data_IF_337542674924
#
_entry.id   IF_337542674924
#
_cell.length_a   1.000
_cell.length_b   1.000
_cell.length_c   1.000
_cell.angle_alpha   90.00
_cell.angle_beta   90.00
_cell.angle_gamma   90.00
#
_symmetry.space_group_name_H-M   'P 1'
#
loop_
_entity.id
_entity.type
_entity.pdbx_description
1 polymer ?
#
# COMPACT_ATOMS: atom_id res chain seq x y z
N UNK A 1 -7.83 26.47 15.11
CA UNK A 1 -7.15 25.97 14.36
C UNK A 1 -6.30 24.17 14.48
N UNK A 2 -6.08 24.32 15.83
CA UNK A 2 -5.63 23.00 16.14
C UNK A 2 -6.85 21.69 15.52
N UNK A 3 -7.48 21.99 16.14
CA UNK A 3 -9.18 21.35 15.86
C UNK A 3 -9.44 21.30 14.63
N UNK A 4 -9.00 21.35 13.84
CA UNK A 4 -9.29 21.45 12.23
C UNK A 4 -8.41 20.22 11.94
N UNK A 5 -6.73 19.83 12.39
CA UNK A 5 -6.14 18.53 12.14
C UNK A 5 -7.21 17.61 12.43
N UNK A 6 -7.79 17.89 13.71
CA UNK A 6 -8.93 16.24 14.10
C UNK A 6 -9.92 16.20 13.39
N UNK A 7 -10.18 16.94 12.85
CA UNK A 7 -11.87 17.63 12.20
C UNK A 7 -11.58 16.75 10.78
N UNK A 8 -10.59 17.39 9.96
CA UNK A 8 -10.57 16.97 8.38
C UNK A 8 -9.72 15.54 8.67
N UNK A 9 -9.51 14.90 9.44
CA UNK A 9 -9.00 13.45 9.73
C UNK A 9 -10.51 12.85 10.30
N UNK A 10 -10.82 13.06 10.73
CA UNK A 10 -12.41 12.01 11.13
C UNK A 10 -13.17 12.10 10.03
N UNK A 11 -13.35 13.48 9.22
CA UNK A 11 -14.23 13.62 8.00
C UNK A 11 -14.04 12.80 6.78
N UNK A 12 -12.15 12.34 6.46
CA UNK A 12 -11.66 11.51 5.84
C UNK A 12 -12.01 10.52 6.38
N UNK A 13 -11.38 10.12 7.50
CA UNK A 13 -11.20 8.65 7.48
C UNK A 13 -12.73 7.53 8.55
N UNK A 14 -12.69 8.92 8.98
CA UNK A 14 -13.81 7.81 9.59
C UNK A 14 -15.00 8.50 9.50
N UNK A 15 -15.70 9.39 8.90
CA UNK A 15 -16.84 9.46 8.63
C UNK A 15 -17.33 9.72 6.66
N UNK A 16 -15.91 8.79 6.08
CA UNK A 16 -16.40 8.84 5.09
C UNK A 16 -16.74 6.91 4.27
N UNK A 17 -17.44 6.78 3.41
CA UNK A 17 -17.79 5.72 3.13
C UNK A 17 -16.55 4.76 2.21
N UNK A 18 -15.54 5.44 2.75
CA UNK A 18 -14.01 4.45 2.40
C UNK A 18 -13.89 3.70 3.77
N UNK A 19 -13.70 2.26 3.45
CA UNK A 19 -13.11 1.22 4.39
C UNK A 19 -11.24 1.22 4.50
N UNK A 20 -11.12 1.42 5.60
CA UNK A 20 -9.04 1.37 5.68
C UNK A 20 -8.73 0.32 6.45
N UNK A 21 -7.55 -0.19 6.54
CA UNK A 21 -6.82 -0.50 7.09
C UNK A 21 -5.47 -0.30 7.20
N UNK A 22 -4.73 -1.00 8.28
CA UNK A 22 -3.42 -0.58 8.33
C UNK A 22 -2.22 -0.36 7.59
N UNK A 23 -1.82 0.29 6.77
CA UNK A 23 -1.37 0.16 5.37
C UNK A 23 0.36 -0.23 5.64
N UNK A 24 1.06 -1.36 6.19
CA UNK A 24 2.38 -1.66 6.10
C UNK A 24 2.96 -2.81 5.43
N UNK A 25 1.79 -3.70 4.99
CA UNK A 25 1.57 -4.16 3.84
C UNK A 25 -0.07 -4.43 4.10
N UNK A 26 -0.75 -4.93 3.27
CA UNK A 26 -2.32 -5.52 3.16
C UNK A 26 -1.78 -6.77 4.21
N UNK A 27 -1.70 -6.56 5.40
CA UNK A 27 -0.55 -7.54 5.80
C UNK A 27 -0.04 -9.09 5.56
N UNK A 28 1.21 -9.54 5.17
CA UNK A 28 1.76 -9.98 5.68
C UNK A 28 2.88 -9.73 6.10
N UNK A 29 3.48 -10.23 7.35
CA UNK A 29 4.54 -9.48 8.14
C UNK A 29 5.81 -10.29 8.03
N UNK A 30 6.58 -9.98 7.74
CA UNK A 30 8.27 -10.31 7.92
C UNK A 30 8.76 -8.96 7.85
N UNK A 31 9.54 -8.48 9.19
CA UNK A 31 10.88 -7.90 9.79
C UNK A 31 11.89 -8.51 9.97
N UNK A 32 12.49 -8.65 8.45
CA UNK A 32 14.05 -8.55 8.33
C UNK A 32 14.57 -7.80 7.13
N UNK A 33 15.52 -6.75 7.96
CA UNK A 33 16.47 -6.35 7.31
C UNK A 33 15.74 -4.93 6.49
N UNK A 34 16.73 -3.78 8.16
CA UNK A 34 16.57 -2.23 7.53
C UNK A 34 16.92 -1.59 6.17
N UNK A 35 15.86 -1.10 5.19
CA UNK A 35 15.91 -0.30 4.84
C UNK A 35 14.58 0.46 4.70
N UNK A 36 15.00 2.01 4.47
CA UNK A 36 13.64 2.75 4.25
C UNK A 36 13.22 2.65 2.76
N UNK A 37 11.97 2.02 2.55
CA UNK A 37 10.96 2.31 1.76
C UNK A 37 9.50 2.19 2.42
N UNK A 38 9.33 3.45 2.43
CA UNK A 38 7.89 4.09 2.12
C UNK A 38 6.77 3.00 1.16
N UNK A 39 6.29 2.32 1.82
CA UNK A 39 5.25 1.27 0.77
C UNK A 39 3.84 2.34 0.60
N UNK A 40 3.47 2.18 -0.88
CA UNK A 40 2.65 3.21 -1.22
C UNK A 40 1.15 2.90 -0.39
N UNK A 41 0.90 1.43 -0.07
CA UNK A 41 -0.53 1.30 0.43
C UNK A 41 -0.97 2.09 1.26
N UNK A 42 0.28 2.83 2.27
CA UNK A 42 0.29 3.87 3.09
C UNK A 42 -0.25 5.20 2.95
N UNK A 43 -0.69 5.38 1.10
CA UNK A 43 -1.28 6.58 1.04
C UNK A 43 -2.68 6.07 0.61
N UNK A 44 -3.81 5.50 1.60
CA UNK A 44 -5.17 5.35 0.76
C UNK A 44 -4.69 4.44 -0.66
N UNK A 45 -4.13 3.61 -1.17
CA UNK A 45 -4.08 2.60 -1.77
C UNK A 45 -4.67 0.86 -0.75
N UNK A 46 -6.08 0.76 -2.51
CA UNK A 46 -6.48 -0.68 -1.85
C UNK A 46 -5.62 -1.57 -2.65
N UNK A 47 -4.46 -2.07 -2.54
CA UNK A 47 -3.14 -2.93 -3.65
C UNK A 47 -3.40 -4.22 -3.58
N UNK A 48 -4.35 -4.87 -2.33
CA UNK A 48 -4.86 -6.29 -2.71
C UNK A 48 -6.32 -6.16 -2.96
N UNK A 49 -7.03 -5.35 -3.81
CA UNK A 49 -8.23 -5.28 -3.86
C UNK A 49 -9.36 -5.69 -3.00
N UNK A 50 -9.23 -5.90 -1.41
CA UNK A 50 -10.01 -6.43 -1.09
C UNK A 50 -11.32 -4.81 -0.38
N UNK A 51 -11.03 -3.73 -1.22
CA UNK A 51 -11.89 -3.10 -0.88
C UNK A 51 -11.98 -2.35 0.68
N UNK A 52 -10.64 -2.18 1.44
CA UNK A 52 -10.17 -1.38 1.78
C UNK A 52 -8.42 -0.73 1.58
N UNK A 53 -8.63 0.66 2.14
CA UNK A 53 -7.30 1.26 1.42
C UNK A 53 -6.25 1.41 2.86
N UNK A 54 -5.04 1.05 2.54
CA UNK A 54 -4.28 1.12 3.56
C UNK A 54 -3.87 2.56 3.95
N UNK A 55 -3.40 2.62 5.24
CA UNK A 55 -3.29 3.75 6.00
C UNK A 55 -2.37 3.62 7.22
N UNK A 56 -0.83 3.99 7.10
CA UNK A 56 -0.30 3.87 8.44
C UNK A 56 -0.54 4.94 9.16
N UNK A 57 0.05 5.34 10.41
CA UNK A 57 0.09 5.89 11.39
C UNK A 57 0.13 7.33 10.87
N UNK A 58 2.02 7.67 10.41
CA UNK A 58 2.59 8.84 10.12
C UNK A 58 1.35 9.29 8.65
N UNK A 59 0.99 8.70 7.82
CA UNK A 59 0.37 9.21 6.50
C UNK A 59 -1.29 9.20 7.10
N UNK A 60 -1.51 9.05 8.18
CA UNK A 60 -3.20 9.19 8.81
C UNK A 60 -2.89 10.53 9.41
N UNK A 61 -1.77 10.89 9.92
CA UNK A 61 -1.59 12.42 10.54
C UNK A 61 -1.37 13.17 9.65
N UNK A 62 -0.34 13.04 8.21
CA UNK A 62 0.31 13.71 7.52
C UNK A 62 -1.42 13.99 6.36
N UNK A 63 -2.08 13.25 6.22
CA UNK A 63 -3.42 13.40 5.66
C UNK A 63 -4.14 14.73 6.44
N UNK A 64 -4.50 14.44 7.50
CA UNK A 64 -4.97 15.11 8.72
C UNK A 64 -4.66 16.85 8.50
N UNK A 65 -3.25 16.78 8.52
CA UNK A 65 -2.52 18.32 8.45
C UNK A 65 -2.35 18.72 7.18
N UNK A 66 -2.47 17.86 6.14
CA UNK A 66 -2.62 18.39 4.45
C UNK A 66 -4.05 19.07 4.63
N UNK A 67 -4.93 18.59 4.50
CA UNK A 67 -6.67 18.39 4.63
C UNK A 67 -7.10 19.87 5.51
N UNK A 68 -6.60 20.38 6.46
CA UNK A 68 -6.29 21.30 7.30
C UNK A 68 -5.66 22.56 6.83
N UNK A 69 -5.23 22.25 6.24
CA UNK A 69 -4.31 23.53 5.35
C UNK A 69 -2.97 23.46 5.43
N UNK A 70 -2.01 22.75 6.29
CA UNK A 70 -0.64 22.85 6.85
C UNK A 70 0.03 22.15 5.88
N UNK A 71 1.16 23.06 5.07
CA UNK A 71 2.10 23.06 4.32
C UNK A 71 3.18 21.47 4.81
N UNK A 72 2.94 20.20 4.91
CA UNK A 72 3.41 19.21 5.24
C UNK A 72 3.83 18.63 3.47
N UNK A 73 4.12 19.14 2.30
CA UNK A 73 4.78 18.79 1.43
C UNK A 73 3.32 17.70 0.90
N UNK A 74 3.88 17.33 -0.32
CA UNK A 74 3.14 16.93 -1.32
C UNK A 74 3.34 14.94 -1.26
N UNK A 75 4.22 14.62 -0.11
CA UNK A 75 4.66 13.05 0.25
C UNK A 75 3.90 13.78 1.52
N UNK A 76 3.98 12.00 2.02
CA UNK A 76 3.71 11.86 3.63
C UNK A 76 4.98 11.47 4.01
N UNK A 77 4.97 12.26 5.62
CA UNK A 77 6.35 11.74 6.31
C UNK A 77 6.26 10.88 7.02
N UNK A 78 7.23 10.24 7.22
CA UNK A 78 7.77 8.88 8.29
C UNK A 78 7.13 9.42 9.92
N UNK A 79 6.86 8.10 10.38
CA UNK A 79 6.85 9.00 12.23
C UNK A 79 8.28 8.77 12.65
N UNK A 80 9.86 9.08 11.70
CA UNK A 80 10.93 8.75 11.89
C UNK A 80 11.32 10.31 11.65
N UNK A 81 10.87 10.92 10.57
CA UNK A 81 10.92 12.38 11.01
C UNK A 81 10.08 13.22 11.60
N UNK A 82 9.22 12.64 12.82
CA UNK A 82 9.04 13.50 13.60
C UNK A 82 9.96 13.24 15.08
N UNK A 83 10.36 12.11 15.55
CA UNK A 83 10.74 12.09 16.66
C UNK A 83 11.55 10.24 16.02
N UNK A 84 12.74 10.34 17.08
CA UNK A 84 13.44 8.76 16.99
C UNK A 84 13.57 8.50 18.64
N UNK A 85 12.94 7.98 19.32
CA UNK A 85 12.91 7.13 21.05
C UNK A 85 11.81 8.59 21.53
N UNK A 86 12.47 9.06 22.35
CA UNK A 86 11.88 10.49 22.62
C UNK A 86 12.26 11.74 22.48
N UNK A 87 13.12 11.65 21.44
CA UNK A 87 13.84 13.06 20.42
C UNK A 87 12.84 13.09 19.53
N UNK A 88 12.65 14.77 19.43
CA UNK A 88 11.88 15.44 18.78
C UNK A 88 13.00 15.68 17.50
N UNK A 89 12.68 15.49 16.49
CA UNK A 89 13.61 15.72 14.61
C UNK A 89 13.19 16.85 14.56
N UNK A 90 14.59 17.61 13.75
CA UNK A 90 14.59 19.29 13.52
C UNK A 90 13.11 19.77 12.65
N UNK A 91 12.79 18.78 11.67
CA UNK A 91 11.65 18.87 10.96
C UNK A 91 10.19 19.42 12.12
N UNK A 92 10.21 18.55 12.95
CA UNK A 92 8.77 18.91 13.92
C UNK A 92 9.30 20.13 14.83
N UNK A 93 10.64 20.22 15.33
CA UNK A 93 10.63 21.08 15.62
C UNK A 93 10.56 22.43 15.22
N UNK A 94 10.45 22.45 14.39
CA UNK A 94 10.29 23.34 13.05
C UNK A 94 8.88 24.10 13.01
N UNK A 95 8.29 22.98 13.05
CA UNK A 95 6.88 23.23 12.38
C UNK A 95 6.01 23.31 13.32
N UNK A 96 6.10 22.84 14.61
CA UNK A 96 5.59 22.04 15.86
C UNK A 96 5.89 22.69 17.13
N UNK A 97 5.23 23.56 18.44
CA UNK A 97 5.43 23.31 19.54
C UNK A 97 5.67 22.10 20.25
N UNK A 98 6.34 21.53 20.59
CA UNK A 98 6.40 20.24 21.60
C UNK A 98 6.16 20.58 22.87
N UNK A 99 4.79 19.53 23.05
CA UNK A 99 4.09 18.97 24.61
C UNK A 99 5.23 18.34 25.20
N UNK A 100 6.00 18.18 26.33
CA UNK A 100 6.68 17.14 27.40
C UNK A 100 5.52 15.82 27.61
N UNK A 101 6.32 14.63 27.82
CA UNK A 101 5.29 13.50 28.12
C UNK A 101 4.85 13.80 29.51
N UNK A 102 5.36 14.34 30.07
CA UNK A 102 4.74 14.77 31.60
C UNK A 102 3.79 15.68 31.64
N UNK A 103 3.49 16.47 30.80
CA UNK A 103 2.09 17.20 30.24
C UNK A 103 1.30 16.39 29.26
N UNK A 104 1.91 15.56 28.77
CA UNK A 104 0.68 14.54 28.00
C UNK A 104 -0.01 13.67 28.49
N UNK A 105 0.64 12.85 29.71
CA UNK A 105 0.48 12.06 30.90
C UNK A 105 -1.09 12.46 31.69
N UNK A 106 -0.93 14.16 31.66
CA UNK A 106 -1.82 14.54 33.09
C UNK A 106 -3.35 14.38 32.18
N UNK A 107 -4.11 13.59 33.21
CA UNK A 107 -5.59 13.97 33.49
C UNK A 107 -5.65 15.14 33.23
N UNK A 108 -6.97 15.57 31.96
CA UNK A 108 -7.41 16.76 31.16
C UNK A 108 -6.49 17.94 31.46
N UNK A 109 -5.18 16.98 31.16
CA UNK A 109 -4.14 18.20 30.52
C UNK A 109 -4.11 19.14 29.88
N UNK A 110 -2.87 19.26 28.90
CA UNK A 110 -2.41 20.48 28.04
C UNK A 110 -2.66 20.29 26.75
N UNK A 111 -3.31 19.02 26.22
CA UNK A 111 -3.05 18.65 24.94
C UNK A 111 -4.82 18.80 24.56
N UNK A 112 -4.69 19.46 23.48
CA UNK A 112 -5.69 20.13 22.77
C UNK A 112 -6.14 19.13 21.63
N UNK A 113 -7.75 18.89 21.36
CA UNK A 113 -8.23 18.40 19.68
C UNK A 113 -7.10 19.01 18.52
N UNK A 114 -6.49 17.71 18.10
CA UNK A 114 -5.85 18.08 16.58
C UNK A 114 -4.05 18.09 16.97
N UNK A 115 -3.98 17.96 18.15
CA UNK A 115 -2.20 17.81 18.43
C UNK A 115 -1.89 15.89 18.07
N UNK A 116 -1.14 15.74 17.52
CA UNK A 116 -0.42 14.54 17.47
C UNK A 116 0.59 13.86 18.49
N UNK A 117 -0.11 12.81 19.15
CA UNK A 117 0.74 12.11 19.90
C UNK A 117 1.70 11.08 19.44
N UNK A 118 2.76 10.95 20.90
CA UNK A 118 3.95 10.76 20.14
C UNK A 118 3.71 9.32 21.35
N UNK A 119 4.08 8.28 20.51
CA UNK A 119 4.30 6.94 21.02
C UNK A 119 5.53 5.69 20.91
N UNK A 120 6.08 5.59 21.86
CA UNK A 120 7.19 4.58 21.71
C UNK A 120 7.11 3.14 22.25
N UNK A 121 7.20 1.91 21.51
CA UNK A 121 7.51 0.50 22.06
C UNK A 121 8.46 0.37 23.47
N UNK A 122 7.98 0.30 24.41
CA UNK A 122 8.72 0.08 25.78
C UNK A 122 9.78 -0.83 25.55
N UNK A 123 9.53 -1.51 24.49
CA UNK A 123 10.54 -3.01 24.42
C UNK A 123 10.92 -3.47 23.01
N UNK A 124 10.98 -2.25 22.49
CA UNK A 124 11.80 -2.64 20.97
C UNK A 124 11.91 -0.94 20.64
N UNK A 125 12.53 -0.83 19.66
CA UNK A 125 12.34 0.26 18.04
C UNK A 125 10.89 1.20 17.73
N UNK A 126 10.05 0.36 17.87
CA UNK A 126 8.90 0.75 17.28
C UNK A 126 8.47 2.05 17.49
N UNK A 127 7.44 3.14 17.12
CA UNK A 127 7.03 4.13 16.91
C UNK A 127 5.76 4.32 16.40
N UNK A 128 4.70 4.96 17.52
CA UNK A 128 3.22 5.18 16.46
C UNK A 128 2.92 6.75 16.42
N UNK A 129 1.71 7.53 16.10
CA UNK A 129 1.65 8.88 16.28
C UNK A 129 -0.18 8.46 16.26
N UNK A 130 -0.65 9.55 16.91
CA UNK A 130 -2.17 9.65 16.10
C UNK A 130 -2.95 11.27 16.86
N UNK A 131 -3.67 11.41 16.45
CA UNK A 131 -4.40 12.62 16.57
C UNK A 131 -5.36 12.70 17.68
N UNK A 132 -4.45 13.97 18.89
CA UNK A 132 -6.05 13.79 20.01
C UNK A 132 -7.07 14.35 19.79
N UNK A 133 -8.34 13.74 20.18
CA UNK A 133 -9.61 13.71 19.72
C UNK A 133 -10.13 15.04 21.57
N UNK A 134 -9.25 14.74 22.35
CA UNK A 134 -9.62 15.25 23.47
C UNK A 134 -9.60 14.16 24.65
N UNK A 135 -10.39 14.68 25.77
CA UNK A 135 -10.45 13.63 27.34
C UNK A 135 -12.18 13.27 27.40
N UNK A 136 -12.22 12.18 27.67
CA UNK A 136 -14.10 11.56 28.37
C UNK A 136 -14.12 12.08 29.45
N UNK A 137 -15.26 12.00 29.75
CA UNK A 137 -16.25 12.63 30.92
C UNK A 137 -15.16 12.04 32.36
N UNK A 138 -14.25 11.07 32.41
CA UNK A 138 -13.72 10.38 33.54
C UNK A 138 -11.80 10.59 33.25
N UNK A 139 -11.77 12.02 32.44
CA UNK A 139 -10.20 12.63 32.10
C UNK A 139 -9.68 11.58 31.22
N UNK A 140 -9.79 10.45 30.62
CA UNK A 140 -9.28 9.59 29.90
C UNK A 140 -9.09 10.53 28.57
N UNK A 141 -7.56 10.10 28.18
CA UNK A 141 -7.14 10.62 26.99
C UNK A 141 -7.65 10.19 25.98
N UNK A 142 -8.55 10.55 24.98
CA UNK A 142 -8.70 10.18 23.51
C UNK A 142 -8.27 10.69 22.58
N UNK A 143 -7.77 9.59 21.32
CA UNK A 143 -7.13 9.83 19.87
C UNK A 143 -7.81 9.22 18.78
N UNK A 144 -7.39 9.97 17.55
CA UNK A 144 -8.10 8.75 16.47
C UNK A 144 -6.76 8.80 15.65
N UNK A 145 -6.46 7.38 15.50
CA UNK A 145 -5.53 7.25 14.45
C UNK A 145 -5.33 5.66 13.99
N UNK A 146 -4.80 5.07 13.03
CA UNK A 146 -4.57 4.32 12.42
C UNK A 146 -4.10 3.20 13.06
N UNK A 147 -5.18 2.12 13.46
CA UNK A 147 -4.42 1.05 14.39
C UNK A 147 -4.04 -0.32 13.46
N UNK A 148 -2.61 -1.01 14.03
CA UNK A 148 -1.93 -2.07 13.13
C UNK A 148 -3.16 -3.31 12.90
N UNK A 149 -3.77 -3.36 13.36
CA UNK A 149 -5.16 -4.69 12.96
C UNK A 149 -6.26 -4.11 12.26
N UNK A 150 -6.49 -3.38 12.44
CA UNK A 150 -8.25 -2.93 12.15
C UNK A 150 -8.03 -1.17 11.48
N UNK A 151 -7.20 -0.77 11.23
CA UNK A 151 -6.88 0.80 10.42
C UNK A 151 -7.25 1.51 11.54
N UNK A 152 -8.04 3.32 10.95
CA UNK A 152 -8.14 4.43 11.91
C UNK A 152 -9.25 3.73 12.83
N UNK A 153 -9.60 4.07 13.86
CA UNK A 153 -10.17 3.81 14.44
C UNK A 153 -9.95 5.37 15.61
N UNK A 154 -11.46 5.23 16.43
CA UNK A 154 -11.28 5.69 18.00
C UNK A 154 -10.84 5.04 19.19
N UNK A 155 -9.86 5.42 19.72
CA UNK A 155 -9.16 4.68 21.19
C UNK A 155 -9.14 6.11 22.08
N UNK A 156 -9.57 5.01 23.25
CA UNK A 156 -9.77 5.79 24.66
C UNK A 156 -7.96 5.47 25.60
N UNK A 157 -7.35 6.39 25.83
CA UNK A 157 -6.27 5.33 26.67
C UNK A 157 -6.51 4.92 28.10
N UNK A 158 -6.00 3.93 28.27
CA UNK A 158 -6.00 3.52 29.84
C UNK A 158 -5.08 3.23 30.34
N UNK A 159 -5.13 3.95 31.66
CA UNK A 159 -3.76 3.79 32.26
C UNK A 159 -3.06 2.12 32.22
N UNK A 160 -2.14 1.62 32.30
CA UNK A 160 -1.52 -0.19 31.92
C UNK A 160 -2.07 -0.65 30.91
N UNK A 161 -2.49 0.75 29.81
CA UNK A 161 -3.22 -0.07 28.74
C UNK A 161 -2.06 -0.80 27.86
N UNK A 162 -2.53 -0.42 26.62
CA UNK A 162 -1.46 -1.26 25.45
C UNK A 162 -1.03 0.35 24.87
N UNK A 163 -1.84 1.41 24.67
CA UNK A 163 -0.97 2.49 24.17
C UNK A 163 -0.50 3.88 25.54
N UNK A 164 -0.74 3.20 26.94
CA UNK A 164 0.03 3.52 27.77
C UNK A 164 0.43 2.86 28.80
N UNK A 165 0.93 2.10 28.57
CA UNK A 165 1.65 1.38 29.69
C UNK A 165 2.50 -0.62 29.07
N UNK A 166 1.58 -0.86 28.80
CA UNK A 166 2.06 -2.44 28.52
C UNK A 166 2.86 -2.62 27.24
N UNK A 167 2.46 -1.96 26.06
CA UNK A 167 3.45 -2.28 24.52
C UNK A 167 3.74 -0.99 24.48
N UNK A 168 3.05 0.26 24.48
CA UNK A 168 3.71 1.96 24.14
C UNK A 168 3.72 2.58 25.63
N UNK A 169 4.22 3.62 24.99
CA UNK A 169 4.11 4.66 26.39
C UNK A 169 3.99 6.30 25.45
N UNK A 170 3.28 6.83 26.35
CA UNK A 170 3.66 8.56 24.81
C UNK A 170 4.63 9.34 25.88
N UNK A 171 5.46 9.57 24.63
CA UNK A 171 6.80 10.54 24.91
C UNK A 171 6.25 11.64 24.58
N UNK A 172 5.54 12.27 24.49
CA UNK A 172 4.94 13.59 24.34
C UNK A 172 4.08 13.92 23.42
N UNK A 173 3.26 15.29 22.60
CA UNK A 173 3.08 15.42 21.74
C UNK A 173 3.51 16.53 20.65
N UNK A 174 3.17 16.79 19.90
CA UNK A 174 3.55 17.80 18.82
C UNK A 174 2.27 18.90 18.63
N UNK A 175 1.95 20.22 18.98
CA UNK A 175 1.15 21.03 18.16
C UNK A 175 1.44 21.74 16.80
N UNK A 176 0.58 22.07 16.14
CA UNK A 176 1.21 22.33 15.04
C UNK A 176 1.05 23.99 15.30
N UNK A 177 2.20 24.69 14.56
CA UNK A 177 1.90 26.10 14.60
C UNK A 177 0.95 26.60 13.29
N UNK A 178 0.48 27.86 13.73
CA UNK A 178 -0.49 28.55 13.49
C UNK A 178 0.47 28.79 11.87
N UNK A 179 1.35 29.18 12.50
CA UNK A 179 1.86 30.16 10.88
C UNK A 179 2.32 28.94 9.52
N UNK A 180 2.94 27.48 9.88
CA UNK A 180 2.71 26.50 9.40
C UNK A 180 1.26 25.98 8.49
N UNK A 181 0.24 26.91 8.19
CA UNK A 181 -1.05 26.80 7.88
C UNK A 181 -0.82 28.00 6.82
N UNK A 182 -0.88 27.22 5.62
CA UNK A 182 -0.74 28.16 4.09
C UNK A 182 -1.84 27.87 3.35
N UNK A 183 -3.14 27.14 3.91
CA UNK A 183 -4.61 26.86 2.83
C UNK A 183 -5.48 26.84 3.99
N UNK A 184 -6.75 27.33 3.69
CA UNK A 184 -8.01 26.50 4.43
C UNK A 184 -8.07 25.33 4.35
N UNK A 185 -8.83 24.95 5.24
CA UNK A 185 -9.43 23.44 5.80
C UNK A 185 -10.27 22.85 4.31
N UNK A 186 -10.06 21.83 3.96
CA UNK A 186 -10.87 20.99 3.05
C UNK A 186 -12.74 20.78 3.15
N UNK A 187 -13.08 20.99 4.46
CA UNK A 187 -14.01 20.80 5.09
C UNK A 187 -14.40 22.38 6.03
N UNK A 188 -13.56 23.05 5.53
CA UNK A 188 -13.86 24.53 6.03
C UNK A 188 -15.01 25.09 5.90
N UNK A 189 -16.45 24.95 6.40
CA UNK A 189 -17.56 26.35 7.04
C UNK A 189 -18.65 25.43 7.15
N UNK A 190 -18.56 24.82 8.16
CA UNK A 190 -20.04 24.17 9.07
C UNK A 190 -19.61 24.55 10.83
N UNK A 191 -18.96 25.18 11.25
CA UNK A 191 -18.40 25.68 12.46
C UNK A 191 -19.52 26.30 13.25
N UNK A 192 -20.97 26.32 12.32
CA UNK A 192 -21.50 27.28 13.92
C UNK A 192 -22.98 26.45 13.85
N UNK A 193 -23.43 25.26 14.17
CA UNK A 193 -24.09 24.23 13.78
C UNK A 193 -23.13 22.97 14.59
N UNK A 194 -23.04 23.33 15.96
CA UNK A 194 -23.22 22.15 16.84
C UNK A 194 -23.42 22.86 18.09
N UNK A 195 -24.21 22.96 18.51
CA UNK A 195 -24.53 23.62 19.75
C UNK A 195 -25.78 22.64 20.05
N UNK A 196 -26.17 21.95 21.16
CA UNK A 196 -26.81 20.76 21.66
C UNK A 196 -26.81 19.33 21.05
N UNK A 197 -26.10 18.44 21.92
CA UNK A 197 -25.98 17.10 21.42
C UNK A 197 -27.46 16.65 21.50
N UNK A 198 -28.11 15.76 20.92
CA UNK A 198 -29.56 15.12 20.97
C UNK A 198 -28.89 13.69 21.24
N UNK A 199 -29.49 13.50 23.04
CA UNK A 199 -29.94 12.45 23.42
C UNK A 199 -29.92 11.36 22.54
N UNK A 200 -29.36 10.73 22.14
CA UNK A 200 -30.13 9.19 21.26
C UNK A 200 -30.95 8.52 22.07
N UNK A 201 -32.33 8.08 22.34
CA UNK A 201 -33.38 7.43 22.69
C UNK A 201 -32.70 5.99 22.21
N UNK A 202 -32.84 5.23 22.91
CA UNK A 202 -32.84 3.98 21.87
C UNK A 202 -34.47 3.56 21.71
N UNK A 203 -34.66 2.49 20.94
CA UNK A 203 -35.56 1.37 20.55
C UNK A 203 -35.16 0.44 20.69
N UNK A 204 -35.76 -0.33 21.77
CA UNK A 204 -35.72 -1.81 21.99
C UNK A 204 -36.53 -2.70 20.99
N UNK A 205 -35.98 -3.77 20.49
CA UNK A 205 -37.00 -5.07 20.23
C UNK A 205 -35.66 -5.71 19.71
N UNK A 206 -35.67 -7.11 19.81
CA UNK A 206 -35.98 -8.35 20.75
C UNK A 206 -35.20 -9.29 20.54
N UNK A 207 -34.41 -9.88 21.72
CA UNK A 207 -33.68 -10.76 21.85
C UNK A 207 -34.79 -12.33 21.44
N UNK A 208 -33.76 -13.48 21.22
CA UNK A 208 -34.33 -14.79 21.66
C UNK A 208 -32.89 -15.13 22.70
N UNK A 209 -33.70 -15.60 23.57
CA UNK A 209 -32.78 -16.45 25.01
C UNK A 209 -32.00 -17.66 24.41
N UNK A 210 -31.11 -17.81 25.60
CA UNK A 210 -30.27 -19.00 25.66
C UNK A 210 -29.96 -20.35 26.13
N UNK A 211 -29.35 -21.56 25.55
CA UNK A 211 -28.87 -22.11 27.10
C UNK A 211 -28.03 -23.46 25.69
N UNK A 212 -27.55 -24.62 26.05
CA UNK A 212 -26.28 -24.16 27.44
C UNK A 212 -25.07 -25.00 26.81
N UNK A 213 -24.28 -24.73 28.01
CA UNK A 213 -23.01 -25.04 27.91
C UNK A 213 -22.34 -26.25 28.36
N UNK A 214 -21.58 -27.32 27.60
CA UNK A 214 -20.51 -27.92 28.37
C UNK A 214 -20.16 -29.25 27.53
N UNK A 215 -18.73 -28.47 27.14
CA UNK A 215 -17.37 -29.75 27.18
C UNK A 215 -15.97 -28.96 27.75
N UNK A 216 -15.52 -29.16 28.89
CA UNK A 216 -14.59 -28.75 29.57
C UNK A 216 -13.37 -29.09 28.67
N UNK A 217 -11.99 -28.68 28.59
CA UNK A 217 -10.34 -28.54 28.91
C UNK A 217 -9.79 -30.20 28.64
N UNK A 218 -8.78 -29.98 27.66
CA UNK A 218 -7.57 -29.86 29.19
C UNK A 218 -6.23 -29.15 28.67
N UNK A 219 -4.91 -28.83 29.12
CA UNK A 219 -3.85 -27.52 28.98
C UNK A 219 -3.07 -28.31 28.06
N UNK A 220 -2.16 -27.28 27.67
CA UNK A 220 -0.82 -26.93 27.19
C UNK A 220 -0.46 -27.40 25.78
N UNK A 221 0.34 -26.44 24.90
CA UNK A 221 1.52 -26.80 24.17
C UNK A 221 1.56 -25.65 23.09
N UNK A 222 2.22 -24.91 22.36
CA UNK A 222 3.00 -23.11 22.58
C UNK A 222 2.74 -22.96 20.60
N UNK A 223 1.87 -21.97 20.82
CA UNK A 223 1.61 -20.94 19.49
C UNK A 223 3.10 -20.72 18.95
N UNK A 224 3.43 -20.61 17.80
CA UNK A 224 4.53 -20.11 16.94
C UNK A 224 5.73 -19.50 17.65
N UNK A 225 6.66 -20.06 17.24
CA UNK A 225 8.42 -19.68 17.88
C UNK A 225 8.42 -18.24 16.95
N UNK A 226 9.00 -17.31 17.71
CA UNK A 226 9.20 -15.97 17.38
C UNK A 226 10.20 -15.35 16.78
N UNK A 227 10.33 -15.85 15.37
CA UNK A 227 11.32 -15.77 14.41
C UNK A 227 11.11 -15.52 12.68
N UNK A 228 9.80 -15.75 12.44
CA UNK A 228 9.76 -15.49 11.46
C UNK A 228 9.99 -16.61 10.16
N UNK A 229 9.58 -17.56 10.93
CA UNK A 229 9.59 -19.10 9.86
C UNK A 229 8.82 -20.06 10.31
N UNK A 230 8.44 -20.34 8.58
CA UNK A 230 7.62 -21.69 9.11
C UNK A 230 8.23 -23.16 8.70
N UNK A 231 7.69 -23.64 9.56
CA UNK A 231 8.45 -25.37 9.58
C UNK A 231 7.38 -26.80 10.29
N UNK A 232 7.88 -27.46 9.68
CA UNK A 232 6.89 -28.86 10.39
C UNK A 232 6.40 -28.77 11.69
N UNK A 233 5.24 -29.11 11.66
CA UNK A 233 4.20 -28.94 13.12
C UNK A 233 3.66 -27.08 13.43
N UNK A 234 4.12 -26.27 12.62
CA UNK A 234 3.71 -25.00 12.57
C UNK A 234 2.32 -25.15 12.54
N UNK A 235 0.88 -24.23 12.93
CA UNK A 235 0.40 -24.32 12.32
C UNK A 235 -0.65 -23.08 12.27
N UNK A 236 -1.34 -22.46 11.18
CA UNK A 236 -2.50 -21.01 11.49
C UNK A 236 -2.27 -20.64 9.71
N UNK A 237 -3.01 -19.21 10.02
CA UNK A 237 -3.20 -18.50 8.95
C UNK A 237 -1.97 -18.88 7.62
N UNK A 238 -0.52 -18.29 7.70
CA UNK A 238 0.53 -18.11 7.44
C UNK A 238 0.98 -19.48 6.72
N UNK A 239 0.79 -20.53 7.74
CA UNK A 239 0.89 -22.01 6.58
C UNK A 239 0.02 -22.51 5.29
N UNK A 240 -1.48 -21.85 5.91
CA UNK A 240 -2.40 -21.59 4.57
C UNK A 240 -1.74 -20.99 3.19
N UNK A 241 -1.39 -19.62 3.97
CA UNK A 241 -0.93 -18.36 2.59
C UNK A 241 0.53 -19.18 1.81
N UNK A 242 1.54 -20.21 2.46
CA UNK A 242 2.42 -20.92 1.92
C UNK A 242 1.63 -22.00 0.99
N UNK A 243 1.25 -23.00 1.69
CA UNK A 243 0.60 -23.90 0.77
C UNK A 243 -0.66 -23.31 -0.34
N UNK A 244 -1.29 -22.67 -0.22
CA UNK A 244 -1.59 -21.66 -1.65
C UNK A 244 -0.11 -21.26 -2.31
N UNK A 245 0.20 -20.52 -1.61
CA UNK A 245 1.49 -20.22 -2.72
C UNK A 245 2.53 -20.90 -3.78
N UNK A 246 2.62 -22.18 -2.57
CA UNK A 246 2.93 -23.28 -3.43
C UNK A 246 2.14 -24.16 -4.64
N UNK A 247 0.94 -24.50 -4.14
CA UNK A 247 -0.11 -24.34 -5.23
C UNK A 247 -0.10 -23.68 -6.54
N UNK A 248 0.33 -22.43 -6.16
CA UNK A 248 0.18 -21.63 -7.74
C UNK A 248 1.45 -21.55 -8.21
N UNK A 249 2.45 -21.70 -7.46
CA UNK A 249 3.93 -21.73 -8.18
C UNK A 249 4.05 -23.40 -8.87
N UNK A 250 2.95 -24.53 -8.77
CA UNK A 250 3.35 -25.64 -9.16
C UNK A 250 4.04 -26.82 -8.07
N UNK A 251 4.08 -26.08 -6.95
CA UNK A 251 4.80 -27.32 -6.43
C UNK A 251 3.81 -28.18 -5.30
N UNK A 252 3.64 -29.05 -5.26
CA UNK A 252 2.58 -30.11 -4.68
C UNK A 252 3.27 -31.30 -3.78
N UNK A 253 2.68 -32.02 -3.31
CA UNK A 253 3.25 -33.59 -2.65
C UNK A 253 4.25 -34.11 -3.40
N UNK A 254 4.35 -35.45 -2.47
CA UNK A 254 5.70 -36.35 -3.39
C UNK A 254 4.87 -36.53 -4.40
N UNK A 255 4.38 -36.62 -4.83
CA UNK A 255 3.33 -37.40 -5.85
C UNK A 255 2.80 -36.32 -6.87
N UNK A 256 3.02 -35.23 -6.68
CA UNK A 256 2.49 -33.74 -7.96
C UNK A 256 1.12 -33.33 -7.58
N UNK A 257 0.79 -33.82 -6.46
CA UNK A 257 -1.02 -33.27 -6.32
C UNK A 257 -0.95 -32.13 -5.81
N UNK A 258 -1.68 -31.41 -5.62
CA UNK A 258 -2.27 -29.93 -5.09
C UNK A 258 -2.09 -30.41 -3.32
N UNK A 259 -1.42 -29.29 -2.68
CA UNK A 259 -1.27 -29.45 -1.24
C UNK A 259 -3.03 -29.05 -0.84
N UNK A 260 -3.23 -29.62 0.09
CA UNK A 260 -4.65 -29.59 1.15
C UNK A 260 -4.07 -28.27 1.90
N UNK A 261 -4.91 -26.82 1.57
CA UNK A 261 -4.54 -25.80 2.26
C UNK A 261 -5.18 -25.65 3.24
N UNK A 262 -5.09 -26.53 4.65
CA UNK A 262 -5.44 -26.48 6.02
C UNK A 262 -5.02 -25.99 6.95
N UNK A 263 -4.20 -24.96 6.79
CA UNK A 263 -3.22 -24.39 7.41
C UNK A 263 -2.38 -25.19 9.01
N UNK A 264 -2.29 -26.72 8.17
CA UNK A 264 -0.96 -27.47 9.20
C UNK A 264 0.10 -28.27 8.20
N UNK A 265 1.69 -27.31 9.11
CA UNK A 265 2.60 -27.52 8.15
C UNK A 265 2.83 -28.84 8.19
N UNK A 266 2.12 -29.93 7.48
CA UNK A 266 2.53 -31.44 7.63
C UNK A 266 3.57 -32.01 6.96
N UNK A 267 3.79 -32.87 6.79
CA UNK A 267 5.07 -33.56 5.46
C UNK A 267 4.97 -33.41 3.83
N UNK A 268 3.83 -33.31 3.75
CA UNK A 268 3.17 -32.77 1.94
C UNK A 268 3.82 -31.77 2.06
N UNK A 269 3.49 -30.77 3.14
CA UNK A 269 4.28 -29.04 3.18
C UNK A 269 5.76 -29.03 2.95
N UNK A 270 6.36 -29.44 3.88
CA UNK A 270 7.84 -29.84 3.94
C UNK A 270 8.17 -30.35 2.66
N UNK A 271 7.80 -30.91 2.13
CA UNK A 271 8.11 -32.03 0.42
C UNK A 271 8.25 -30.78 -0.24
N UNK A 272 7.15 -30.13 -0.07
CA UNK A 272 6.84 -28.76 -1.30
C UNK A 272 7.65 -27.80 -1.49
N UNK A 273 8.23 -27.21 -0.02
CA UNK A 273 9.11 -26.07 0.41
C UNK A 273 10.87 -26.44 0.02
N UNK A 274 10.70 -28.16 0.17
CA UNK A 274 12.14 -28.31 -0.05
C UNK A 274 12.41 -28.81 -2.10
N UNK A 275 10.91 -28.60 -2.40
CA UNK A 275 11.14 -28.70 -4.44
C UNK A 275 11.45 -27.72 -4.71
N UNK A 276 10.99 -26.58 -3.81
CA UNK A 276 10.81 -25.51 -4.00
C UNK A 276 12.57 -24.50 -3.52
N UNK A 277 12.67 -25.16 -3.08
CA UNK A 277 14.02 -24.78 -2.47
C UNK A 277 15.12 -25.29 -3.50
N UNK A 278 14.99 -26.45 -3.82
CA UNK A 278 15.88 -26.53 -4.94
C UNK A 278 15.42 -26.27 -5.79
N UNK A 279 14.65 -26.32 -6.70
CA UNK A 279 14.29 -25.19 -7.82
C UNK A 279 14.79 -23.95 -7.87
N UNK A 280 14.90 -23.50 -6.75
CA UNK A 280 15.10 -22.15 -6.61
C UNK A 280 16.82 -21.92 -5.96
N UNK A 281 17.52 -22.89 -6.34
CA UNK A 281 18.87 -22.75 -5.14
C UNK A 281 19.06 -22.09 -4.32
N UNK A 282 17.70 -22.28 -3.18
CA UNK A 282 17.81 -22.23 -2.26
C UNK A 282 18.57 -22.72 -0.84
N UNK A 283 19.03 -22.78 0.37
CA UNK A 283 18.82 -23.87 1.36
C UNK A 283 17.97 -25.05 1.34
N UNK A 284 17.73 -26.54 1.33
CA UNK A 284 16.48 -27.17 1.32
C UNK A 284 16.63 -27.83 2.37
N UNK A 285 16.26 -27.08 3.55
CA UNK A 285 16.30 -27.13 4.82
C UNK A 285 14.67 -27.71 5.71
N UNK A 286 13.45 -27.60 4.46
CA UNK A 286 12.32 -27.77 4.15
C UNK A 286 11.43 -26.74 5.26
N UNK A 287 12.48 -25.83 5.86
CA UNK A 287 12.11 -24.53 6.37
C UNK A 287 11.49 -23.16 5.56
N UNK A 288 10.36 -22.25 5.66
CA UNK A 288 9.91 -21.68 5.08
C UNK A 288 10.60 -20.48 5.79
N UNK A 289 11.82 -20.16 5.19
CA UNK A 289 12.05 -18.85 6.46
C UNK A 289 12.45 -17.51 5.16
N UNK A 290 12.63 -16.84 5.67
CA UNK A 290 12.24 -15.22 5.27
C UNK A 290 12.79 -15.38 3.51
N UNK A 291 14.08 -16.05 3.36
CA UNK A 291 14.61 -16.21 1.67
C UNK A 291 14.08 -16.84 1.06
N UNK A 292 13.26 -18.15 1.65
CA UNK A 292 12.11 -19.07 1.12
C UNK A 292 11.00 -18.11 0.58
N UNK A 293 10.58 -17.51 1.98
CA UNK A 293 8.97 -17.12 1.31
C UNK A 293 9.65 -15.80 0.72
N UNK A 294 10.80 -14.71 0.41
CA UNK A 294 10.67 -13.91 -0.36
C UNK A 294 10.89 -14.49 -1.96
N UNK A 295 11.53 -15.55 -1.85
CA UNK A 295 11.21 -16.05 -3.78
C UNK A 295 10.08 -16.47 -3.87
N UNK A 296 9.21 -16.96 -2.93
CA UNK A 296 7.90 -17.56 -3.60
C UNK A 296 7.17 -16.07 -3.85
N UNK A 297 7.45 -15.02 -2.91
CA UNK A 297 6.67 -13.88 -3.26
C UNK A 297 6.49 -13.40 -4.36
N UNK A 298 8.08 -13.05 -4.73
CA UNK A 298 8.26 -12.30 -5.97
C UNK A 298 7.81 -13.31 -7.52
N UNK A 299 7.42 -14.44 -7.11
CA UNK A 299 6.96 -15.20 -8.24
C UNK A 299 5.47 -15.45 -8.26
N UNK A 300 4.64 -15.37 -6.90
CA UNK A 300 3.01 -15.41 -6.89
C UNK A 300 2.49 -14.10 -6.74
N UNK A 301 3.48 -12.66 -7.05
CA UNK A 301 3.13 -11.69 -7.37
C UNK A 301 2.21 -11.07 -8.42
N UNK A 302 1.02 -10.61 -8.46
CA UNK A 302 0.90 -10.37 -9.35
C UNK A 302 1.63 -9.23 -10.55
N UNK A 303 0.97 -9.17 -11.72
CA UNK A 303 1.64 -8.09 -12.51
C UNK A 303 1.55 -7.07 -12.09
N UNK A 304 2.42 -5.50 -11.87
CA UNK A 304 2.50 -4.61 -12.27
C UNK A 304 1.45 -3.50 -12.56
N UNK A 305 0.48 -3.01 -12.39
CA UNK A 305 -0.24 -2.06 -12.69
C UNK A 305 0.20 -0.85 -13.24
N UNK A 306 0.54 -0.34 -15.16
CA UNK A 306 0.87 1.04 -15.40
C UNK A 306 1.24 2.27 -14.15
N UNK A 307 -0.15 2.43 -13.67
CA UNK A 307 0.25 3.31 -12.94
C UNK A 307 0.81 3.14 -11.36
N UNK A 308 1.46 2.05 -11.42
CA UNK A 308 2.40 1.35 -9.72
C UNK A 308 3.67 1.95 -10.46
N UNK A 309 4.63 2.61 -9.22
CA UNK A 309 6.35 2.82 -9.62
C UNK A 309 7.15 1.67 -9.76
N UNK A 310 6.67 0.71 -9.09
CA UNK A 310 6.81 -0.59 -9.53
C UNK A 310 7.17 -1.10 -11.02
N UNK A 311 5.99 -0.55 -11.97
CA UNK A 311 6.02 -0.87 -13.31
C UNK A 311 7.25 -0.49 -14.29
N UNK A 312 8.23 -1.63 -14.77
CA UNK A 312 9.15 -1.18 -15.82
C UNK A 312 8.85 0.31 -16.77
N UNK A 313 7.61 0.13 -17.28
CA UNK A 313 7.36 1.23 -17.91
C UNK A 313 6.47 2.41 -17.44
N UNK A 314 6.21 2.58 -16.05
CA UNK A 314 5.75 4.13 -15.08
C UNK A 314 5.73 5.25 -15.63
N UNK A 315 7.41 5.30 -15.83
CA UNK A 315 7.84 6.25 -16.19
C UNK A 315 7.73 6.99 -17.62
N UNK A 316 7.71 5.62 -18.40
CA UNK A 316 6.08 6.22 -19.95
C UNK A 316 4.86 6.36 -19.63
N UNK A 317 3.87 5.71 -18.76
CA UNK A 317 3.03 6.27 -18.24
C UNK A 317 2.70 7.42 -17.85
N UNK A 318 3.78 7.82 -16.97
CA UNK A 318 3.80 9.27 -16.48
C UNK A 318 3.54 10.36 -17.59
N UNK A 319 4.94 9.73 -18.52
CA UNK A 319 4.57 10.95 -19.82
C UNK A 319 3.25 10.84 -20.50
N UNK A 320 2.57 9.62 -20.83
CA UNK A 320 1.37 9.35 -21.83
C UNK A 320 0.70 10.32 -21.01
N UNK A 321 0.54 10.42 -19.69
CA UNK A 321 -0.79 10.96 -18.47
C UNK A 321 -0.43 12.59 -18.64
N UNK A 322 0.61 12.89 -18.46
CA UNK A 322 1.00 14.61 -18.93
C UNK A 322 0.67 14.49 -19.92
N UNK A 323 1.12 14.25 -21.06
CA UNK A 323 0.32 14.33 -22.62
C UNK A 323 -0.71 14.33 -22.90
N UNK A 324 -1.40 13.39 -22.53
CA UNK A 324 -3.30 13.48 -22.00
C UNK A 324 -3.48 14.46 -20.94
N UNK A 325 -3.55 15.06 -20.06
CA UNK A 325 -3.77 16.18 -18.92
C UNK A 325 -3.57 17.59 -19.70
N UNK A 326 -2.57 17.75 -20.91
CA UNK A 326 -2.15 18.98 -21.47
C UNK A 326 -3.75 19.15 -22.68
N UNK A 327 -3.83 17.51 -23.57
CA UNK A 327 -4.45 17.70 -24.37
C UNK A 327 -6.09 17.75 -23.65
N UNK A 328 -6.23 17.08 -22.77
CA UNK A 328 -7.82 17.49 -21.94
C UNK A 328 -7.65 19.07 -21.93
N UNK A 329 -6.89 19.97 -20.83
CA UNK A 329 -6.75 21.18 -20.91
C UNK A 329 -7.08 22.14 -22.42
N UNK A 330 -6.26 21.55 -23.53
CA UNK A 330 -6.46 22.46 -24.75
C UNK A 330 -7.56 22.00 -25.17
N UNK A 331 -8.78 21.07 -25.00
CA UNK A 331 -9.77 20.94 -25.12
C UNK A 331 -11.31 20.82 -23.76
N UNK A 332 -10.63 22.24 -23.08
CA UNK A 332 -11.41 22.79 -21.98
C UNK A 332 -11.70 21.35 -21.23
N UNK A 333 -11.60 20.20 -21.07
CA UNK A 333 -11.87 19.49 -19.98
C UNK A 333 -10.65 19.47 -18.59
N UNK A 334 -11.36 18.85 -17.46
CA UNK A 334 -10.74 18.45 -16.27
C UNK A 334 -10.22 16.93 -16.61
N UNK A 335 -8.69 16.45 -16.21
CA UNK A 335 -8.23 14.97 -16.34
C UNK A 335 -9.08 14.87 -15.35
N UNK A 336 -9.22 13.68 -15.42
CA UNK A 336 -10.33 12.28 -15.09
C UNK A 336 -9.50 11.21 -15.06
N UNK A 337 -10.64 9.91 -14.61
CA UNK A 337 -10.02 8.54 -14.81
C UNK A 337 -10.14 7.89 -16.12
N UNK A 338 -11.26 8.40 -16.86
CA UNK A 338 -10.98 8.37 -18.64
C UNK A 338 -9.67 9.06 -19.27
N UNK A 339 -8.81 9.83 -18.87
CA UNK A 339 -7.68 10.47 -19.18
C UNK A 339 -6.63 9.47 -18.66
N UNK A 340 -6.69 8.73 -17.28
CA UNK A 340 -5.55 7.86 -16.79
C UNK A 340 -5.84 6.59 -17.53
N UNK A 341 -6.98 5.82 -17.90
CA UNK A 341 -7.64 5.12 -18.59
C UNK A 341 -6.73 5.29 -20.63
N UNK A 342 -7.05 6.39 -20.54
CA UNK A 342 -6.21 6.49 -22.49
C UNK A 342 -4.98 6.80 -21.90
N UNK A 343 -4.20 7.23 -20.86
CA UNK A 343 -2.92 7.47 -21.22
C UNK A 343 -2.31 6.29 -20.74
N UNK A 344 -2.94 4.94 -20.14
CA UNK A 344 -2.52 3.81 -20.23
C UNK A 344 -2.35 2.94 -21.55
N UNK A 345 -3.33 3.23 -21.87
CA UNK A 345 -3.66 2.71 -23.63
C UNK A 345 -2.77 3.33 -24.93
N UNK A 346 -2.36 4.15 -24.41
CA UNK A 346 -1.35 5.08 -25.13
C UNK A 346 0.25 4.50 -24.51
N UNK A 347 0.29 3.87 -23.33
CA UNK A 347 2.01 3.52 -22.84
C UNK A 347 2.13 2.12 -23.73
N UNK A 348 0.73 1.46 -23.72
CA UNK A 348 1.19 -0.19 -24.57
C UNK A 348 0.67 0.30 -26.06
N UNK A 349 0.33 1.09 -26.34
CA UNK A 349 0.68 1.20 -27.97
C UNK A 349 1.75 1.84 -27.77
N UNK A 350 2.49 2.51 -27.66
CA UNK A 350 3.80 3.48 -27.70
C UNK A 350 4.74 2.40 -27.19
N UNK A 351 4.99 1.54 -26.03
CA UNK A 351 5.73 0.51 -26.04
C UNK A 351 5.71 -0.55 -27.31
N UNK A 352 4.64 -1.08 -27.75
CA UNK A 352 4.23 -1.46 -29.03
C UNK A 352 5.05 -1.45 -30.42
N UNK A 353 5.18 0.07 -30.47
CA UNK A 353 5.73 1.03 -31.57
C UNK A 353 7.54 1.27 -31.10
N UNK A 354 8.35 0.72 -29.91
CA UNK A 354 9.42 0.50 -29.83
C UNK A 354 9.45 2.10 -29.21
N UNK A 355 8.30 2.95 -29.06
CA UNK A 355 9.12 4.63 -28.19
C UNK A 355 9.43 4.16 -26.84
N UNK A 356 10.31 4.88 -26.55
CA UNK A 356 11.19 5.07 -24.87
C UNK A 356 10.14 6.22 -24.48
N UNK A 357 9.63 7.01 -24.46
CA UNK A 357 8.84 8.25 -24.00
C UNK A 357 7.48 8.71 -24.89
N UNK A 358 7.22 9.59 -24.28
CA UNK A 358 6.27 10.17 -24.95
C UNK A 358 6.22 11.38 -24.25
N UNK A 359 6.09 12.46 -25.66
CA UNK A 359 5.86 13.92 -25.41
C UNK A 359 4.85 14.55 -25.86
N UNK A 360 3.77 13.94 -26.23
CA UNK A 360 2.67 14.92 -27.30
C UNK A 360 1.73 13.79 -27.12
N UNK A 361 0.45 14.01 -27.02
CA UNK A 361 -0.53 13.27 -27.19
C UNK A 361 -1.82 14.27 -27.93
N UNK A 362 -1.94 13.39 -28.92
CA UNK A 362 -2.80 14.82 -29.87
C UNK A 362 -4.12 13.58 -30.30
N UNK A 363 -5.27 14.04 -30.64
CA UNK A 363 -6.35 13.78 -31.64
C UNK A 363 -6.31 13.98 -32.92
N UNK A 364 -6.80 13.38 -33.63
CA UNK A 364 -7.27 13.21 -34.92
C UNK A 364 -8.75 13.87 -34.93
N UNK A 365 -8.81 14.66 -36.40
CA UNK A 365 -9.77 15.82 -36.21
C UNK A 365 -11.27 15.30 -35.58
N UNK A 366 -11.97 14.13 -35.90
CA UNK A 366 -13.19 13.31 -34.97
C UNK A 366 -12.33 12.97 -34.02
N UNK A 367 -11.66 13.09 -33.58
CA UNK A 367 -11.60 12.53 -31.86
C UNK A 367 -11.67 10.87 -32.00
N UNK A 368 -12.12 10.17 -32.87
CA UNK A 368 -11.76 8.66 -33.05
C UNK A 368 -10.40 7.89 -33.16
N UNK A 369 -9.41 8.89 -33.09
CA UNK A 369 -8.14 8.11 -32.81
C UNK A 369 -7.09 9.11 -31.71
N UNK A 370 -6.84 8.98 -30.90
CA UNK A 370 -5.50 9.25 -29.82
C UNK A 370 -4.03 8.78 -30.35
N UNK A 371 -3.19 9.82 -30.53
CA UNK A 371 -2.35 9.91 -30.88
C UNK A 371 -1.13 9.88 -30.08
N UNK A 372 0.08 8.76 -29.35
CA UNK A 372 1.15 9.07 -28.66
C UNK A 372 2.35 9.40 -29.80
N UNK A 373 2.89 10.76 -29.59
CA UNK A 373 4.06 11.46 -30.31
C UNK A 373 5.19 11.30 -29.21
N UNK A 374 6.12 11.18 -30.33
CA UNK A 374 7.78 11.05 -29.77
C UNK A 374 8.33 11.75 -30.40
N UNK A 375 9.05 13.24 -30.12
CA UNK A 375 10.12 13.97 -30.90
C UNK A 375 9.14 15.34 -31.47
N UNK A 376 9.41 16.26 -32.02
CA UNK A 376 9.14 17.33 -32.51
C UNK A 376 8.51 17.00 -33.92
N UNK A 377 6.65 17.34 -33.67
CA UNK A 377 5.62 17.27 -34.88
C UNK A 377 6.26 16.91 -36.69
N UNK A 378 7.74 18.41 -36.36
CA UNK A 378 8.20 18.63 -38.18
C UNK A 378 9.97 17.46 -38.17
N UNK A 379 9.68 16.62 -37.17
CA UNK A 379 11.02 15.98 -37.25
C UNK A 379 10.41 14.76 -38.16
N UNK A 380 11.22 14.18 -38.79
CA UNK A 380 11.35 13.07 -40.00
C UNK A 380 11.70 11.62 -38.92
N UNK A 381 12.06 12.21 -37.44
CA UNK A 381 12.98 11.15 -37.03
C UNK A 381 11.25 10.83 -35.77
N UNK A 382 10.45 11.27 -36.08
CA UNK A 382 9.21 11.22 -34.81
C UNK A 382 8.77 9.62 -34.81
N UNK A 383 8.29 8.91 -33.95
CA UNK A 383 7.45 8.26 -33.56
C UNK A 383 6.19 8.38 -33.18
N UNK A 384 5.37 7.75 -33.49
CA UNK A 384 3.75 8.14 -33.64
C UNK A 384 3.64 6.59 -33.01
N UNK A 385 2.54 6.09 -31.78
CA UNK A 385 1.98 5.21 -31.44
C UNK A 385 0.31 5.73 -31.84
N UNK A 386 -0.76 4.62 -32.33
CA UNK A 386 -2.24 5.61 -31.94
C UNK A 386 -3.06 4.54 -31.50
N UNK A 387 -3.87 4.54 -31.00
CA UNK A 387 -5.60 4.05 -30.47
C UNK A 387 -6.47 4.54 -30.44
N UNK A 388 -7.70 3.54 -30.75
CA UNK A 388 -9.08 4.00 -30.65
C UNK A 388 -9.20 4.84 -29.23
N UNK A 389 -9.80 6.24 -29.44
CA UNK A 389 -10.54 7.21 -28.31
C UNK A 389 -11.12 6.46 -27.05
N UNK A 390 -12.12 5.96 -28.01
CA UNK A 390 -13.46 5.74 -27.22
C UNK A 390 -13.03 4.09 -26.98
N UNK A 391 -12.59 3.16 -27.18
CA UNK A 391 -12.20 2.03 -26.71
C UNK A 391 -10.97 2.31 -25.79
N UNK A 392 -9.63 3.36 -26.03
CA UNK A 392 -8.73 3.49 -24.92
C UNK A 392 -9.67 4.67 -23.46
N UNK A 393 -10.25 4.92 -23.83
CA UNK A 393 -10.76 5.65 -22.10
C UNK A 393 -11.97 4.46 -21.90
N UNK A 394 -12.45 3.98 -22.51
CA UNK A 394 -13.40 2.75 -21.46
C UNK A 394 -12.53 1.42 -21.11
N UNK A 395 -10.80 1.33 -21.39
CA UNK A 395 -10.56 0.21 -21.36
C UNK A 395 -9.53 0.34 -19.57
N UNK A 396 -10.06 -0.12 -18.44
CA UNK A 396 -9.22 -0.10 -17.41
C UNK A 396 -7.65 0.09 -17.54
N UNK A 397 -7.13 0.47 -16.62
CA UNK A 397 -5.95 0.38 -16.92
C UNK A 397 -5.62 -1.13 -16.88
N UNK A 398 -5.60 -1.55 -15.45
CA UNK A 398 -5.69 -2.89 -15.29
C UNK A 398 -5.39 -3.94 -16.44
N UNK A 399 -6.77 -3.41 -17.47
CA UNK A 399 -6.91 -4.14 -18.78
C UNK A 399 -5.57 -3.75 -19.48
N UNK A 400 -5.32 -2.31 -19.42
CA UNK A 400 -4.07 -2.03 -20.17
C UNK A 400 -2.14 -2.66 -19.66
N UNK A 401 -2.62 -2.78 -18.35
CA UNK A 401 -1.62 -3.68 -18.03
C UNK A 401 -1.37 -5.15 -18.03
N UNK A 402 -2.26 -5.46 -18.03
CA UNK A 402 -2.40 -7.02 -18.49
C UNK A 402 -1.88 -7.31 -19.86
N UNK A 403 -2.38 -6.44 -20.85
CA UNK A 403 -2.46 -6.47 -22.48
C UNK A 403 -0.82 -6.22 -22.46
N UNK A 404 0.06 -5.18 -21.72
CA UNK A 404 1.34 -5.05 -21.43
C UNK A 404 2.23 -5.98 -21.31
N UNK A 405 2.02 -6.66 -20.20
CA UNK A 405 2.66 -8.26 -19.71
C UNK A 405 2.74 -9.46 -20.99
N UNK A 406 1.47 -9.57 -21.80
CA UNK A 406 1.27 -10.06 -22.54
C UNK A 406 2.01 -9.85 -23.70
N UNK A 407 1.96 -8.73 -23.81
CA UNK A 407 3.18 -8.70 -25.22
C UNK A 407 4.67 -8.98 -24.81
N UNK A 408 5.11 -8.38 -23.78
CA UNK A 408 6.09 -8.40 -23.65
C UNK A 408 6.44 -10.12 -22.97
N UNK A 409 5.80 -11.31 -22.33
CA UNK A 409 5.67 -12.39 -22.64
C UNK A 409 6.00 -12.91 -23.89
N UNK A 410 5.40 -12.68 -25.05
CA UNK A 410 5.52 -13.12 -26.44
C UNK A 410 6.68 -12.54 -26.95
N UNK A 411 7.31 -11.40 -26.40
CA UNK A 411 8.82 -10.86 -27.22
C UNK A 411 9.80 -11.73 -26.75
N UNK A 412 9.45 -12.35 -25.26
CA UNK A 412 10.69 -12.59 -24.51
C UNK A 412 10.31 -14.43 -24.78
N UNK A 413 9.69 -14.87 -25.25
CA UNK A 413 9.22 -16.01 -25.87
C UNK A 413 9.82 -16.40 -27.43
N UNK A 414 10.11 -15.22 -28.31
CA UNK A 414 10.32 -15.09 -29.67
C UNK A 414 12.05 -15.25 -29.28
N UNK A 415 12.40 -14.63 -28.41
CA UNK A 415 14.06 -13.90 -28.49
C UNK A 415 14.60 -15.28 -28.28
N UNK A 416 13.70 -15.88 -27.06
CA UNK A 416 14.57 -17.78 -26.72
C UNK A 416 14.83 -18.63 -27.63
N UNK A 417 13.49 -18.40 -28.32
CA UNK A 417 12.96 -19.56 -29.91
C UNK A 417 14.32 -18.93 -30.72
N UNK A 418 14.72 -18.06 -31.16
CA UNK A 418 15.45 -17.66 -32.27
C UNK A 418 16.92 -18.38 -31.84
N UNK A 419 17.19 -18.50 -30.72
CA UNK A 419 18.42 -18.75 -30.25
C UNK A 419 18.71 -20.89 -30.61
N UNK A 420 17.68 -21.04 -31.26
CA UNK A 420 17.82 -22.55 -31.70
C UNK A 420 17.64 -22.81 -32.96
N UNK A 421 17.78 -22.23 -33.86
CA UNK A 421 18.34 -22.14 -34.81
C UNK A 421 19.98 -22.69 -35.30
N UNK A 422 19.89 -24.21 -35.54
CA UNK A 422 21.96 -24.08 -35.69
C UNK A 422 21.97 -23.79 -37.28
N UNK A 423 23.26 -23.04 -37.86
CA UNK A 423 23.78 -22.27 -38.71
C UNK A 423 23.28 -23.33 -39.90
N UNK A 424 22.73 -22.72 -40.82
CA UNK A 424 22.91 -23.43 -42.36
C UNK A 424 24.01 -23.89 -42.58
N UNK A 425 24.96 -25.04 -42.61
CA UNK A 425 25.89 -25.48 -43.08
C UNK A 425 25.48 -24.99 -44.80
N UNK A 426 26.82 -24.10 -44.72
CA UNK A 426 27.16 -23.28 -46.14
C UNK A 426 28.25 -24.36 -47.06
N UNK A 427 27.79 -25.13 -48.42
CA UNK A 427 28.10 -25.71 -49.17
C UNK A 427 29.29 -25.82 -49.31
N UNK A 428 30.31 -26.49 -49.22
CA UNK A 428 31.65 -26.43 -49.86
C UNK A 428 32.25 -26.67 -50.52
N UNK A 429 32.67 -24.92 -51.35
CA UNK A 429 33.73 -24.76 -52.73
C UNK A 429 34.30 -26.22 -53.24
N UNK A 430 34.00 -26.31 -54.24
CA UNK A 430 35.34 -27.50 -54.71
C UNK A 430 36.63 -26.90 -55.19
N UNK A 431 37.81 -26.80 -54.58
CA UNK A 431 39.13 -26.54 -55.27
C UNK A 431 39.57 -27.02 -56.53
N UNK A 432 39.78 -25.87 -57.76
CA UNK A 432 40.73 -26.08 -58.32
C UNK A 432 42.26 -26.10 -58.18
N UNK A 433 42.89 -27.46 -58.87
CA UNK A 433 44.01 -27.73 -58.79
C UNK A 433 45.57 -26.85 -58.98
N UNK A 434 46.78 -27.78 -58.76
CA UNK A 434 47.95 -27.46 -59.58
C UNK A 434 48.27 -28.81 -60.04
#
# INVERSE_FOLDING_TARGET
>A
MSRDIYTEAYEHFLNSNRKYEYGRPDMTLSNKGGNLHTDSSRTEQDNDHDGRYGVDCSSFVWRGLKNAGYNVGNAPFGTHDLFEGSTVKPYAKQHFDVVPAAEAHKQHGSLQPGDVLLFRDKHGSGQHVGIVKGYDKDGHLQFIGSQVSTGPAEVTVSPDGYWDGKRFEIVGALRAKPEFRVNAPVHGQDSTKVAEQPVIVKPEHRQPKPAPAAHAHPETAPSAHTDGTLRKGAHGRDVSDLQHSLNRLGYGDEKGHALKTDGSYGQHTMAAVEKFQHDRGLPVDGIAGPKTLEAMHRQTAAPPRLDTDTHPDHALYQQARHAVHRLDSEHQRAPDQHSDNLAAALTVAARREGMNRVDHAVLNPDASRTFAVQGDFNSPLKRVAEVETQQAVATPIEKSSEAWQQMMSKQGQAAQGQELQPPLQRPATPTPGM
#
